data_IF_713299848236
#
_entry.id   IF_713299848236
#
_cell.length_a   1.000
_cell.length_b   1.000
_cell.length_c   1.000
_cell.angle_alpha   90.00
_cell.angle_beta   90.00
_cell.angle_gamma   90.00
#
_symmetry.space_group_name_H-M   'P 1'
#
loop_
_entity.id
_entity.type
_entity.pdbx_description
1 polymer ?
#
# COMPACT_ATOMS: atom_id res chain seq x y z
N UNK A 1 16.73 18.33 -12.50
CA UNK A 1 15.40 18.79 -11.39
C UNK A 1 14.53 17.74 -10.64
N UNK A 2 13.97 17.18 -11.67
CA UNK A 2 12.89 16.44 -11.27
C UNK A 2 13.07 15.04 -10.17
N UNK A 3 14.35 14.66 -10.67
CA UNK A 3 14.58 12.88 -9.80
C UNK A 3 15.06 13.39 -8.03
N UNK A 4 15.93 14.27 -7.86
CA UNK A 4 16.27 14.98 -6.80
C UNK A 4 14.90 14.99 -5.98
N UNK A 5 13.85 16.15 -6.46
CA UNK A 5 12.24 16.48 -5.97
C UNK A 5 11.73 15.36 -5.53
N UNK A 6 11.50 13.59 -6.08
CA UNK A 6 11.63 12.55 -6.12
C UNK A 6 11.71 12.04 -4.99
N UNK A 7 13.32 12.04 -4.66
CA UNK A 7 14.39 11.60 -3.56
C UNK A 7 13.70 12.02 -2.05
N UNK A 8 13.67 13.36 -2.18
CA UNK A 8 13.56 14.52 -0.83
C UNK A 8 12.21 14.00 -0.54
N UNK A 9 11.13 13.86 -1.38
CA UNK A 9 9.55 13.41 -0.85
C UNK A 9 9.68 12.70 -0.50
N UNK A 10 10.46 11.50 -0.80
CA UNK A 10 10.39 9.61 -0.33
C UNK A 10 10.97 9.29 0.80
N UNK A 11 12.51 10.44 1.34
CA UNK A 11 13.13 10.25 2.58
C UNK A 11 12.51 10.94 3.63
N UNK A 12 11.82 12.09 3.14
CA UNK A 12 10.65 13.01 4.30
C UNK A 12 9.28 11.95 4.40
N UNK A 13 8.80 11.91 3.63
CA UNK A 13 7.93 10.56 3.86
C UNK A 13 7.97 9.72 4.82
N UNK A 14 9.36 9.00 4.34
CA UNK A 14 9.88 8.24 5.71
C UNK A 14 10.15 8.03 6.36
N UNK A 15 11.01 8.97 6.80
CA UNK A 15 11.23 10.17 8.46
C UNK A 15 9.68 10.44 8.62
N UNK A 16 9.03 10.48 8.64
CA UNK A 16 7.66 10.97 9.11
C UNK A 16 7.05 10.02 9.33
N UNK A 17 6.89 8.74 8.61
CA UNK A 17 6.17 7.22 8.66
C UNK A 17 6.90 6.41 9.87
N UNK A 18 8.44 7.12 10.37
CA UNK A 18 8.86 6.16 11.17
C UNK A 18 8.68 7.12 12.64
N UNK A 19 8.46 8.40 12.66
CA UNK A 19 8.27 9.28 13.92
C UNK A 19 6.71 9.32 14.00
N UNK A 20 6.01 8.99 13.26
CA UNK A 20 4.42 8.82 13.42
C UNK A 20 4.17 7.58 13.34
N UNK A 21 4.51 6.55 13.41
CA UNK A 21 4.72 5.24 13.59
C UNK A 21 3.57 4.37 13.54
N UNK A 22 2.72 5.05 14.76
CA UNK A 22 1.10 4.52 15.73
C UNK A 22 0.33 5.54 14.75
N UNK A 23 0.02 6.56 14.48
CA UNK A 23 -0.52 7.20 13.98
C UNK A 23 -0.80 7.17 12.15
N UNK A 24 0.43 6.80 11.77
CA UNK A 24 0.40 6.73 10.57
C UNK A 24 0.21 5.19 10.02
N UNK A 25 0.39 4.34 11.18
CA UNK A 25 -0.24 2.54 10.76
C UNK A 25 -1.72 3.03 10.99
N UNK A 26 -2.51 3.77 11.79
CA UNK A 26 -3.59 3.66 12.09
C UNK A 26 -4.32 4.72 10.76
N UNK A 27 -3.66 5.44 10.42
CA UNK A 27 -4.14 5.61 8.94
C UNK A 27 -4.29 4.89 8.04
N UNK A 28 -2.97 4.31 7.58
CA UNK A 28 -2.76 2.93 7.19
C UNK A 28 -3.86 1.57 7.36
N UNK A 29 -4.46 1.62 8.06
CA UNK A 29 -5.30 0.46 8.46
C UNK A 29 -6.30 1.06 8.94
N UNK A 30 -6.71 2.43 9.11
CA UNK A 30 -7.73 2.96 8.63
C UNK A 30 -8.20 3.25 7.65
N UNK A 31 -7.88 3.90 6.99
CA UNK A 31 -7.80 4.17 5.71
C UNK A 31 -8.57 3.46 4.59
N UNK A 32 -9.71 3.36 4.39
CA UNK A 32 -10.56 2.31 3.08
C UNK A 32 -9.88 2.66 2.14
N UNK A 33 -9.00 3.71 1.30
CA UNK A 33 -8.37 4.24 0.19
C UNK A 33 -7.43 2.80 0.28
N UNK A 34 -6.24 2.67 0.85
CA UNK A 34 -5.48 1.68 1.37
C UNK A 34 -5.64 0.73 1.09
N UNK A 35 -6.44 0.00 1.77
CA UNK A 35 -7.08 -1.23 1.35
C UNK A 35 -8.16 -1.21 0.06
N UNK A 36 -8.39 -0.37 -0.32
CA UNK A 36 -9.11 -0.39 -1.64
C UNK A 36 -8.13 -0.07 -3.38
N UNK A 37 -6.64 0.53 -2.50
CA UNK A 37 -5.49 0.20 -3.60
C UNK A 37 -4.83 -0.52 -3.38
N UNK A 38 -4.64 -1.41 -2.58
CA UNK A 38 -3.80 -2.88 -1.87
C UNK A 38 -4.68 -4.03 -3.34
N UNK A 39 -5.82 -4.17 -2.91
CA UNK A 39 -7.01 -5.08 -3.23
C UNK A 39 -7.02 -4.46 -4.46
N UNK A 40 -6.87 -3.41 -5.15
CA UNK A 40 -7.16 -3.10 -6.76
C UNK A 40 -5.66 -3.42 -7.52
N UNK A 41 -4.81 -2.76 -6.55
CA UNK A 41 -3.51 -3.30 -7.07
C UNK A 41 -3.10 -4.93 -7.52
N UNK A 42 -3.63 -5.74 -6.25
CA UNK A 42 -3.76 -7.47 -6.43
C UNK A 42 -4.64 -7.95 -7.32
N UNK A 43 -6.00 -7.28 -7.97
CA UNK A 43 -6.68 -7.95 -8.43
C UNK A 43 -6.04 -7.08 -10.40
N UNK A 44 -5.16 -6.53 -10.40
CA UNK A 44 -4.48 -6.27 -11.62
C UNK A 44 -3.46 -7.14 -12.07
N UNK A 45 -2.88 -7.78 -11.22
CA UNK A 45 -2.27 -9.21 -11.12
C UNK A 45 -2.41 -10.03 -11.19
N UNK A 46 -2.63 -10.64 -12.41
CA UNK A 46 -3.30 -12.18 -12.76
C UNK A 46 -3.11 -13.38 -11.94
N UNK A 47 -1.51 -13.29 -11.22
CA UNK A 47 -0.78 -14.16 -10.45
C UNK A 47 -1.72 -14.40 -8.72
N UNK A 48 -1.94 -12.70 -8.29
CA UNK A 48 -1.95 -12.96 -7.42
C UNK A 48 -4.16 -13.00 -7.42
N UNK A 49 -4.37 -12.49 -8.61
CA UNK A 49 -6.15 -12.80 -8.76
C UNK A 49 -6.68 -13.87 -8.35
N UNK A 50 -5.35 -15.27 -9.03
CA UNK A 50 -5.91 -16.51 -9.80
C UNK A 50 -5.32 -17.29 -8.08
N UNK A 51 -4.50 -17.03 -7.40
CA UNK A 51 -4.27 -17.56 -6.03
C UNK A 51 -5.50 -17.40 -5.13
N UNK A 52 -6.33 -15.99 -5.46
CA UNK A 52 -7.16 -15.07 -4.39
C UNK A 52 -8.69 -16.00 -4.72
N UNK A 53 -8.70 -16.32 -6.27
CA UNK A 53 -9.80 -16.46 -6.30
C UNK A 53 -9.86 -18.39 -6.01
N UNK A 54 -8.91 -19.10 -6.61
CA UNK A 54 -8.66 -20.66 -5.93
C UNK A 54 -8.79 -20.72 -4.27
N UNK A 55 -8.51 -19.66 -3.50
CA UNK A 55 -8.60 -19.31 -2.31
C UNK A 55 -9.99 -19.19 -1.68
N UNK A 56 -11.01 -18.33 -2.59
CA UNK A 56 -12.34 -18.10 -2.43
C UNK A 56 -13.31 -19.48 -2.81
N UNK A 57 -12.64 -19.77 -3.77
CA UNK A 57 -13.62 -21.12 -4.61
C UNK A 57 -13.24 -22.46 -3.86
N UNK A 58 -12.02 -22.45 -2.68
CA UNK A 58 -12.13 -23.92 -2.18
C UNK A 58 -13.53 -24.07 -0.97
N UNK A 59 -14.13 -24.78 -0.94
CA UNK A 59 -15.40 -25.27 -0.02
C UNK A 59 -15.00 -25.61 0.93
#
# INVERSE_FOLDING_TARGET
MRMLWRLIVIVGASAAAIRYRYRLMNMVLGNSMLRKFVVSRSLNVPLLRDKMMQSMFRP
#
